data_IF_277898319319
#
_entry.id   IF_277898319319
#
_cell.length_a   1.000
_cell.length_b   1.000
_cell.length_c   1.000
_cell.angle_alpha   90.00
_cell.angle_beta   90.00
_cell.angle_gamma   90.00
#
_symmetry.space_group_name_H-M   'P 1'
#
loop_
_entity.id
_entity.type
_entity.pdbx_description
1 polymer ?
#
# COMPACT_ATOMS: atom_id res chain seq x y z
N UNK A 1 13.32 -9.08 -12.80
CA UNK A 1 13.60 -8.44 -12.39
C UNK A 1 13.25 -6.94 -11.60
N UNK A 2 14.50 -6.27 -10.74
CA UNK A 2 14.18 -5.67 -9.46
C UNK A 2 13.98 -4.68 -9.79
N UNK A 3 12.55 -3.93 -9.29
CA UNK A 3 12.56 -2.71 -9.41
C UNK A 3 12.48 -2.07 -8.20
N UNK A 4 12.50 -0.42 -7.76
CA UNK A 4 11.93 -0.01 -6.61
C UNK A 4 11.05 -0.06 -6.00
N UNK A 5 9.95 -1.07 -6.31
CA UNK A 5 8.61 -0.85 -5.98
C UNK A 5 7.91 -2.44 -5.48
N UNK A 6 7.43 -2.66 -4.33
CA UNK A 6 6.82 -3.84 -4.16
C UNK A 6 4.75 -3.32 -4.96
N UNK A 7 4.43 -4.50 -5.75
CA UNK A 7 3.23 -4.60 -5.69
C UNK A 7 2.57 -5.78 -4.71
N UNK A 8 1.52 -5.36 -3.96
CA UNK A 8 0.57 -5.93 -2.69
C UNK A 8 -0.42 -5.94 -2.87
N UNK A 9 -1.49 -7.43 -2.73
CA UNK A 9 -2.71 -7.74 -2.82
C UNK A 9 -3.27 -6.96 -1.42
N UNK A 10 -4.35 -5.89 -1.46
CA UNK A 10 -5.31 -5.47 -0.30
C UNK A 10 -6.07 -6.79 0.83
N UNK A 11 -6.18 -6.48 1.48
CA UNK A 11 -7.04 -7.91 2.39
C UNK A 11 -8.72 -7.89 1.68
N UNK A 12 -8.81 -9.37 1.95
CA UNK A 12 -10.65 -9.49 1.16
C UNK A 12 -11.35 -8.47 1.41
N UNK A 13 -12.20 -8.54 1.20
CA UNK A 13 -13.28 -7.44 1.05
C UNK A 13 -13.43 -5.88 1.25
N UNK A 14 -11.76 -5.60 0.69
CA UNK A 14 -11.98 -3.86 1.01
C UNK A 14 -11.09 -3.67 -0.65
N UNK A 15 -11.50 -2.25 -1.14
CA UNK A 15 -11.12 -1.72 -2.14
C UNK A 15 -9.55 -0.88 -1.97
N UNK A 16 -8.55 -1.40 -2.98
CA UNK A 16 -7.44 -0.46 -2.67
C UNK A 16 -7.24 1.20 -2.49
N UNK A 17 -8.15 1.80 -2.85
CA UNK A 17 -8.21 3.33 -2.03
C UNK A 17 -9.04 3.51 -1.24
N UNK A 18 -9.53 2.64 -0.59
CA UNK A 18 -9.70 2.98 0.66
C UNK A 18 -9.08 2.51 1.35
N UNK A 19 -8.29 1.02 1.47
CA UNK A 19 -7.02 0.55 2.22
C UNK A 19 -5.98 1.51 1.94
N UNK A 20 -5.60 2.35 0.83
CA UNK A 20 -4.91 3.74 0.74
C UNK A 20 -5.38 4.53 2.13
N UNK A 21 -6.30 5.02 1.87
CA UNK A 21 -7.18 6.15 2.68
C UNK A 21 -6.72 5.79 3.75
N UNK A 22 -7.37 4.67 4.34
CA UNK A 22 -7.12 4.37 5.76
C UNK A 22 -5.55 4.14 6.24
N UNK A 23 -4.57 3.81 5.13
CA UNK A 23 -3.02 3.52 5.75
C UNK A 23 -2.82 5.58 5.80
N UNK A 24 -3.35 5.98 5.16
CA UNK A 24 -2.72 7.09 4.90
C UNK A 24 -3.48 7.88 6.13
N UNK A 25 -4.43 8.05 6.95
CA UNK A 25 -5.50 8.64 7.65
C UNK A 25 -4.58 7.91 9.01
N UNK A 26 -4.76 6.73 9.67
CA UNK A 26 -4.92 6.06 10.42
C UNK A 26 -2.96 5.53 10.62
N UNK A 27 -1.96 5.26 9.65
CA UNK A 27 -0.61 5.02 9.77
C UNK A 27 0.01 5.99 9.59
N UNK A 28 -0.25 7.06 8.82
CA UNK A 28 0.45 7.89 8.48
C UNK A 28 1.25 7.86 7.79
N UNK A 29 1.19 6.63 6.88
CA UNK A 29 1.84 6.30 5.64
C UNK A 29 1.43 6.65 4.22
N UNK A 30 2.32 7.07 3.36
CA UNK A 30 1.28 7.12 1.49
C UNK A 30 2.05 5.95 1.14
N UNK A 31 1.14 5.22 0.38
CA UNK A 31 1.24 4.48 -0.75
C UNK A 31 0.61 4.97 -2.13
N UNK A 32 0.67 4.07 -2.85
CA UNK A 32 0.13 4.35 -4.17
C UNK A 32 -1.36 3.29 -4.63
N UNK A 33 -2.34 3.71 -4.55
CA UNK A 33 -3.27 2.77 -4.83
C UNK A 33 -3.15 2.20 -6.23
N UNK A 34 -3.73 1.10 -6.69
CA UNK A 34 -3.32 0.32 -7.61
C UNK A 34 -4.38 0.98 -9.37
N UNK A 35 -5.24 1.58 -8.83
CA UNK A 35 -6.21 2.64 -9.72
C UNK A 35 -5.89 3.15 -10.41
N UNK A 36 -4.43 3.88 -9.79
CA UNK A 36 -3.38 5.09 -10.49
C UNK A 36 -2.87 4.31 -12.22
N UNK A 37 -3.06 3.05 -11.85
CA UNK A 37 -2.29 1.85 -13.02
C UNK A 37 -3.51 1.44 -14.06
N UNK A 38 -4.36 1.40 -14.00
CA UNK A 38 -5.53 1.38 -14.56
C UNK A 38 -6.69 1.06 -13.95
N UNK A 39 -7.84 0.67 -14.43
CA UNK A 39 -9.08 0.85 -14.22
C UNK A 39 -9.79 -0.65 -13.95
N UNK A 40 -9.19 -1.71 -14.13
CA UNK A 40 -9.74 -3.07 -14.31
C UNK A 40 -9.67 -3.37 -12.63
N UNK A 41 -10.72 -4.63 -12.54
CA UNK A 41 -11.23 -4.76 -11.58
C UNK A 41 -9.93 -5.59 -10.65
N UNK A 42 -9.29 -6.02 -11.42
CA UNK A 42 -7.88 -6.60 -10.83
C UNK A 42 -6.77 -5.90 -10.32
N UNK A 43 -6.85 -4.64 -10.99
CA UNK A 43 -5.51 -3.71 -10.48
C UNK A 43 -6.43 -2.84 -8.97
N UNK A 44 -8.13 -3.03 -8.52
CA UNK A 44 -8.55 -2.30 -7.30
C UNK A 44 -8.31 -3.14 -6.67
N UNK A 45 -7.62 -4.69 -6.41
CA UNK A 45 -7.28 -5.38 -5.37
C UNK A 45 -5.61 -5.28 -4.96
N UNK A 46 -5.25 -4.14 -5.35
CA UNK A 46 -3.67 -3.81 -5.10
C UNK A 46 -3.43 -3.09 -4.76
N UNK A 47 -2.28 -2.39 -4.54
CA UNK A 47 -0.97 -1.26 -3.89
C UNK A 47 -0.05 -1.50 -4.32
N UNK A 48 0.81 0.04 -4.40
CA UNK A 48 1.95 -0.26 -4.45
C UNK A 48 3.14 0.04 -3.41
N UNK A 49 4.14 -0.51 -3.13
CA UNK A 49 4.88 0.58 -2.25
C UNK A 49 6.01 0.87 -2.90
N UNK A 50 6.83 1.88 -2.69
CA UNK A 50 7.66 2.35 -2.82
C UNK A 50 9.03 2.39 -1.81
N UNK A 51 10.20 1.84 -2.43
CA UNK A 51 11.38 1.18 -1.09
C UNK A 51 12.67 1.62 -1.60
N UNK A 52 12.63 3.05 -2.23
CA UNK A 52 13.36 3.86 -2.45
C UNK A 52 14.26 4.98 -1.31
N UNK A 53 13.51 4.61 -0.05
CA UNK A 53 13.80 4.88 1.00
C UNK A 53 14.84 4.35 1.89
N UNK A 54 15.49 4.89 2.67
CA UNK A 54 16.07 4.48 4.11
C UNK A 54 15.37 2.72 4.79
N UNK A 55 16.25 1.54 5.01
CA UNK A 55 15.65 0.56 5.26
C UNK A 55 14.91 1.21 6.93
N UNK A 56 15.32 2.19 7.72
CA UNK A 56 14.89 2.36 9.28
C UNK A 56 13.92 3.05 8.47
N UNK A 57 13.33 3.77 7.55
CA UNK A 57 11.85 4.32 7.66
C UNK A 57 10.82 3.73 7.11
N UNK A 58 11.24 2.30 6.21
CA UNK A 58 10.66 1.41 5.65
C UNK A 58 10.46 0.67 6.74
N UNK A 59 11.10 0.22 7.82
CA UNK A 59 10.44 -0.47 9.14
C UNK A 59 10.00 -0.01 9.88
N UNK A 60 9.64 0.85 9.91
CA UNK A 60 9.14 2.05 10.66
C UNK A 60 7.35 2.76 10.19
N UNK A 61 7.66 2.73 8.79
CA UNK A 61 6.30 2.34 7.93
C UNK A 61 5.31 1.27 7.96
N UNK A 62 6.13 -0.47 7.84
CA UNK A 62 5.42 -1.63 7.98
C UNK A 62 5.12 -1.90 9.29
N UNK A 63 5.50 -1.27 10.62
CA UNK A 63 4.82 -1.66 12.12
C UNK A 63 4.34 -0.71 11.94
N UNK A 64 3.77 0.70 11.34
CA UNK A 64 2.59 1.38 11.39
C UNK A 64 1.41 1.01 10.99
N UNK A 65 1.28 -0.08 9.52
CA UNK A 65 0.50 -0.63 9.06
C UNK A 65 0.12 -1.62 9.32
N UNK A 66 0.96 -2.55 10.36
CA UNK A 66 1.02 -3.62 10.86
C UNK A 66 0.12 -3.15 11.80
N UNK A 67 -0.24 -2.48 12.47
CA UNK A 67 -1.02 -2.14 13.88
C UNK A 67 -2.53 -1.98 13.28
N UNK A 68 -2.68 -1.72 12.25
CA UNK A 68 -3.71 -1.47 11.69
C UNK A 68 -4.88 -3.05 11.45
N UNK A 69 -5.97 -2.58 11.87
CA UNK A 69 -7.24 -4.19 12.04
C UNK A 69 -7.91 -3.56 10.40
N UNK A 70 -7.91 -4.79 9.86
CA UNK A 70 -8.70 -4.59 8.23
C UNK A 70 -9.83 -5.90 8.50
#
# INVERSE_FOLDING_TARGET
KGTFYVWAPVPEGMDCVQFVARVLEEAHVAVTPGTAFGAEDEVKRFFRISFTLNSKRLEEAMERIGKLKF
#
